data_IF_483912457491
#
_entry.id   IF_483912457491
#
_cell.length_a   1.000
_cell.length_b   1.000
_cell.length_c   1.000
_cell.angle_alpha   90.00
_cell.angle_beta   90.00
_cell.angle_gamma   90.00
#
_symmetry.space_group_name_H-M   'P 1'
#
loop_
_entity.id
_entity.type
_entity.pdbx_description
1 polymer ?
#
# COMPACT_ATOMS: atom_id res chain seq x y z
N UNK A 1 3.89 14.05 -12.51
CA UNK A 1 4.52 13.44 -11.31
C UNK A 1 5.40 13.29 -11.69
N UNK A 2 6.51 13.32 -10.93
CA UNK A 2 7.89 12.94 -10.77
C UNK A 2 7.87 12.10 -9.74
N UNK A 3 7.84 10.36 -9.42
CA UNK A 3 7.37 9.08 -8.85
C UNK A 3 9.04 8.95 -8.31
N UNK A 4 8.60 9.08 -6.43
CA UNK A 4 9.76 8.93 -5.63
C UNK A 4 10.52 7.12 -6.60
N UNK A 5 11.49 7.23 -6.14
CA UNK A 5 12.57 5.93 -5.96
C UNK A 5 11.82 5.18 -4.88
N UNK A 6 12.13 4.33 -5.30
CA UNK A 6 12.10 2.66 -3.96
C UNK A 6 12.67 3.08 -2.63
N UNK A 7 13.92 3.62 -2.60
CA UNK A 7 14.72 3.91 -1.72
C UNK A 7 14.25 5.34 -1.05
N UNK A 8 13.41 6.17 -1.32
CA UNK A 8 12.65 7.06 -0.83
C UNK A 8 11.03 6.46 -0.19
N UNK A 9 10.59 5.62 -1.23
CA UNK A 9 9.66 4.55 -0.27
C UNK A 9 9.74 4.41 1.08
N UNK A 10 10.73 3.90 1.14
CA UNK A 10 11.18 3.19 1.72
C UNK A 10 11.43 3.86 3.10
N UNK A 11 12.17 5.16 2.96
CA UNK A 11 12.11 6.27 3.92
C UNK A 11 11.02 7.01 4.93
N UNK A 12 10.25 6.97 3.50
CA UNK A 12 8.78 7.11 4.29
C UNK A 12 8.21 6.62 4.30
N UNK A 13 7.91 4.93 4.66
CA UNK A 13 7.00 4.19 5.22
C UNK A 13 8.15 3.81 6.46
N UNK A 14 8.82 3.94 6.67
CA UNK A 14 9.71 3.80 8.20
C UNK A 14 9.26 4.88 8.80
N UNK A 15 8.78 6.14 8.54
CA UNK A 15 8.18 7.27 9.29
C UNK A 15 7.00 7.31 8.93
N UNK A 16 5.95 6.07 8.49
CA UNK A 16 4.84 6.27 8.27
C UNK A 16 4.24 7.02 9.37
N UNK A 17 3.99 7.64 10.39
CA UNK A 17 3.67 8.33 11.55
C UNK A 17 3.37 10.00 11.35
N UNK A 18 4.03 10.41 10.49
CA UNK A 18 4.65 11.32 9.87
C UNK A 18 4.35 11.99 8.12
N UNK A 19 4.29 10.76 7.56
CA UNK A 19 4.15 10.59 6.23
C UNK A 19 3.18 10.41 5.80
N UNK A 20 2.07 9.32 6.53
CA UNK A 20 0.94 8.56 6.21
C UNK A 20 -0.18 9.56 6.42
N UNK A 21 -0.42 10.17 6.69
CA UNK A 21 -1.79 10.73 7.01
C UNK A 21 -2.70 10.35 7.76
N UNK A 22 -3.89 9.76 7.33
CA UNK A 22 -4.70 8.77 7.35
C UNK A 22 -4.53 7.52 7.82
N UNK A 23 -3.63 6.64 7.37
CA UNK A 23 -2.86 5.54 7.28
C UNK A 23 -1.66 5.93 8.48
N UNK A 24 -1.34 7.12 9.31
CA UNK A 24 -0.78 7.12 10.35
C UNK A 24 0.02 6.06 11.28
N UNK A 25 -1.23 4.74 11.52
CA UNK A 25 -1.10 4.28 12.16
C UNK A 25 -0.71 2.82 11.95
N UNK A 26 -0.79 2.85 10.58
CA UNK A 26 0.14 1.38 10.11
C UNK A 26 1.52 1.93 10.58
N UNK A 27 1.96 0.69 10.70
CA UNK A 27 3.67 0.54 10.79
C UNK A 27 3.93 -0.54 9.77
N UNK A 28 5.39 -0.58 9.45
CA UNK A 28 5.73 -1.50 8.61
C UNK A 28 6.11 -2.56 9.19
N UNK A 29 5.82 -4.00 8.47
CA UNK A 29 6.22 -5.03 9.11
C UNK A 29 8.09 -5.49 8.86
N UNK A 30 8.46 -5.46 9.39
CA UNK A 30 10.11 -5.78 9.02
C UNK A 30 10.49 -6.71 9.14
N UNK A 31 11.78 -7.41 8.37
CA UNK A 31 12.32 -8.85 8.25
C UNK A 31 13.57 -8.59 8.89
N UNK A 32 14.30 -9.88 8.95
CA UNK A 32 15.04 -9.52 10.35
C UNK A 32 16.54 -8.57 9.79
N UNK A 33 16.73 -8.06 8.78
CA UNK A 33 17.65 -7.13 8.67
C UNK A 33 16.88 -5.01 8.94
N UNK A 34 15.58 -5.69 9.71
CA UNK A 34 15.42 -4.33 10.00
C UNK A 34 14.81 -3.14 8.59
N UNK A 35 14.76 -3.96 7.35
CA UNK A 35 14.19 -3.54 6.92
C UNK A 35 12.05 -3.92 6.26
N UNK A 36 11.71 -2.69 5.72
CA UNK A 36 10.48 -3.69 5.27
C UNK A 36 10.23 -4.36 4.23
N UNK A 37 8.87 -5.34 5.19
CA UNK A 37 8.73 -6.80 3.93
C UNK A 37 7.93 -6.29 2.48
N UNK A 38 8.63 -6.03 1.36
CA UNK A 38 7.93 -5.55 0.14
C UNK A 38 8.35 -6.77 -0.58
N UNK A 39 7.75 -6.30 -1.95
CA UNK A 39 7.84 -6.71 -3.12
C UNK A 39 7.75 -5.34 -4.28
N UNK A 40 8.78 -5.54 -4.76
CA UNK A 40 9.00 -4.40 -6.06
C UNK A 40 8.43 -5.26 -7.51
N UNK A 41 7.48 -4.51 -8.47
CA UNK A 41 7.42 -4.71 -9.80
C UNK A 41 7.44 -3.90 -10.45
N UNK A 42 7.30 -3.47 -12.00
CA UNK A 42 7.78 -2.85 -12.78
C UNK A 42 6.74 -1.31 -12.40
N UNK A 43 5.71 -1.50 -11.89
CA UNK A 43 5.06 -0.14 -11.75
C UNK A 43 4.61 -0.02 -10.45
N UNK A 44 4.87 -0.53 -9.58
CA UNK A 44 4.37 -0.72 -8.06
C UNK A 44 5.67 -1.59 -7.45
N UNK A 45 5.67 -0.39 -5.86
CA UNK A 45 6.21 -1.39 -4.89
C UNK A 45 4.91 -1.79 -3.62
N UNK A 46 4.94 -2.66 -3.28
CA UNK A 46 4.04 -3.17 -2.24
C UNK A 46 4.72 -3.65 -0.95
N UNK A 47 4.31 -2.78 -0.24
CA UNK A 47 4.76 -3.04 1.36
C UNK A 47 3.66 -3.91 2.23
N UNK A 48 4.17 -4.93 3.36
CA UNK A 48 3.44 -5.06 4.07
C UNK A 48 3.24 -4.47 5.11
N UNK A 49 1.91 -3.69 5.62
CA UNK A 49 1.95 -3.33 6.98
C UNK A 49 1.08 -3.55 8.30
N UNK A 50 1.03 -3.47 9.11
CA UNK A 50 -0.08 -3.28 10.34
C UNK A 50 0.05 -2.76 11.07
N UNK A 51 -1.68 -2.89 10.91
CA UNK A 51 -2.38 -1.49 11.78
C UNK A 51 -1.94 -1.76 13.52
N UNK A 52 -1.46 -1.01 14.18
CA UNK A 52 -1.41 -1.03 15.71
C UNK A 52 -2.56 -1.27 16.66
N UNK A 53 -3.38 -0.61 16.38
CA UNK A 53 -4.47 -0.19 16.58
C UNK A 53 -5.60 -1.82 16.56
N UNK A 54 -5.72 -2.21 15.43
CA UNK A 54 -6.27 -3.60 15.31
C UNK A 54 -5.43 -4.29 14.81
N UNK A 55 -4.35 -4.53 15.06
CA UNK A 55 -3.29 -5.74 14.70
C UNK A 55 -3.65 -6.32 13.35
N UNK A 56 -4.63 -5.49 12.33
CA UNK A 56 -4.43 -5.99 11.51
C UNK A 56 -3.82 -5.81 9.82
N UNK A 57 -3.51 -7.07 9.27
CA UNK A 57 -2.23 -6.69 8.11
C UNK A 57 -2.90 -5.74 7.42
N UNK A 58 -2.22 -4.86 6.21
CA UNK A 58 -2.64 -4.02 5.52
C UNK A 58 -1.26 -4.35 3.83
N UNK A 59 -2.22 -4.57 2.83
CA UNK A 59 -1.05 -4.27 1.64
C UNK A 59 -0.91 -3.07 1.17
N UNK A 60 0.11 -2.22 1.22
CA UNK A 60 0.06 -0.30 0.64
C UNK A 60 0.93 -0.52 -0.33
N UNK A 61 -0.10 -0.25 -1.69
CA UNK A 61 0.83 -0.13 -2.78
C UNK A 61 1.20 1.26 -2.86
N UNK A 62 2.16 1.34 -3.62
CA UNK A 62 2.90 2.58 -3.61
C UNK A 62 3.50 2.66 -5.50
N UNK A 63 2.81 3.51 -6.59
CA UNK A 63 3.02 3.09 -7.82
C UNK A 63 4.44 3.89 -8.10
N UNK A 64 5.65 3.46 -9.08
CA UNK A 64 6.46 4.30 -9.77
C UNK A 64 6.14 5.02 -10.84
N UNK A 65 5.46 4.70 -11.34
CA UNK A 65 4.99 5.70 -12.56
C UNK A 65 3.17 5.93 -12.63
N UNK A 66 2.98 6.81 -13.27
CA UNK A 66 1.62 6.93 -13.88
C UNK A 66 1.24 6.03 -14.97
N UNK A 67 -0.09 5.01 -14.81
CA UNK A 67 -0.85 4.23 -15.75
C UNK A 67 -2.18 5.04 -15.80
N UNK A 68 -2.09 4.83 -17.05
CA UNK A 68 -3.29 5.70 -17.92
C UNK A 68 -4.90 4.56 -17.07
N UNK A 69 -5.70 5.19 -17.11
CA UNK A 69 -6.71 4.69 -16.53
C UNK A 69 -6.82 3.84 -15.30
N UNK A 70 -5.75 3.83 -13.84
CA UNK A 70 -5.64 3.38 -13.10
C UNK A 70 -6.54 3.56 -11.80
N UNK A 71 -6.81 4.68 -11.91
CA UNK A 71 -7.59 5.55 -10.77
C UNK A 71 -9.48 4.80 -11.22
N UNK A 72 -9.62 4.95 -12.43
CA UNK A 72 -10.59 4.61 -12.44
C UNK A 72 -10.66 2.85 -12.79
N UNK A 73 -9.58 2.14 -13.13
CA UNK A 73 -9.57 0.39 -12.90
C UNK A 73 -9.44 0.25 -11.38
N UNK A 74 -8.70 1.03 -10.44
CA UNK A 74 -9.04 0.53 -8.92
C UNK A 74 -10.36 1.16 -8.52
N UNK A 75 -11.01 1.88 -8.99
CA UNK A 75 -12.84 2.11 -9.17
C UNK A 75 -13.52 0.81 -9.14
N UNK A 76 -13.20 0.52 -10.50
CA UNK A 76 -14.19 -1.04 -10.63
C UNK A 76 -13.77 -2.30 -9.76
N UNK A 77 -12.17 -2.15 -9.70
CA UNK A 77 -11.81 -3.47 -9.19
C UNK A 77 -12.42 -3.65 -7.16
N UNK A 78 -12.08 -2.20 -6.88
CA UNK A 78 -12.72 -1.80 -5.06
C UNK A 78 -14.16 -2.24 -5.40
N UNK A 79 -15.03 -1.63 -6.64
CA UNK A 79 -16.75 -2.03 -6.44
C UNK A 79 -17.21 -3.42 -6.80
N UNK A 80 -16.14 -4.43 -7.73
CA UNK A 80 -16.39 -5.79 -7.33
C UNK A 80 -15.93 -6.80 -6.31
N UNK A 81 -15.03 -6.27 -5.60
CA UNK A 81 -14.25 -6.16 -4.90
C UNK A 81 -15.14 -6.89 -3.26
N UNK A 82 -15.87 -5.60 -3.39
CA UNK A 82 -17.28 -4.96 -2.46
C UNK A 82 -18.23 -5.89 -2.19
N UNK A 83 -18.66 -6.88 -3.55
CA UNK A 83 -19.89 -7.85 -3.37
C UNK A 83 -19.49 -9.10 -3.47
N UNK A 84 -18.06 -9.49 -3.32
CA UNK A 84 -17.57 -10.73 -2.84
C UNK A 84 -16.89 -10.70 -1.55
N UNK A 85 -17.58 -11.92 -0.95
CA UNK A 85 -17.42 -12.03 0.58
C UNK A 85 -16.66 -13.55 0.27
N UNK A 86 -15.25 -13.49 0.65
CA UNK A 86 -14.86 -14.57 0.04
C UNK A 86 -12.64 -14.67 1.04
N UNK A 87 -12.50 -15.76 1.57
CA UNK A 87 -11.16 -15.56 2.71
C UNK A 87 -10.21 -16.05 1.36
N UNK A 88 -10.61 -16.07 0.49
CA UNK A 88 -9.10 -15.95 -0.66
C UNK A 88 -8.62 -14.50 -1.44
N UNK A 89 -9.72 -13.62 -0.81
CA UNK A 89 -9.36 -12.60 -1.89
C UNK A 89 -9.26 -11.53 -0.91
N UNK A 90 -8.72 -10.12 -1.03
CA UNK A 90 -8.75 -9.20 -0.05
C UNK A 90 -9.53 -8.03 -0.41
N UNK A 91 -9.61 -7.00 0.58
CA UNK A 91 -10.91 -5.84 0.20
C UNK A 91 -10.24 -4.71 -0.15
N UNK A 92 -9.92 -4.68 -1.41
CA UNK A 92 -9.19 -3.53 -1.80
C UNK A 92 -10.07 -1.87 -1.49
N UNK A 93 -9.19 -0.69 -0.87
CA UNK A 93 -10.03 0.64 -0.90
C UNK A 93 -8.91 1.22 -1.48
N UNK A 94 -9.10 1.84 -2.64
CA UNK A 94 -8.74 2.65 -3.52
C UNK A 94 -9.28 4.16 -2.77
N UNK A 95 -7.99 4.54 -1.97
CA UNK A 95 -7.81 6.23 -1.71
C UNK A 95 -6.88 6.78 -2.22
N UNK A 96 -7.23 7.60 -3.49
CA UNK A 96 -6.44 8.38 -4.37
C UNK A 96 -6.71 10.00 -3.49
N UNK A 97 -5.50 9.63 -2.96
CA UNK A 97 -5.07 11.67 -3.35
C UNK A 97 -5.16 12.30 -3.79
#
# INVERSE_FOLDING_TARGET
MDYPLITEYVEAINAAEDNLDQLKNLRPVLHEYGLPVMTSGNFAVVFKMKDEQTGKFHALKCFLKEQEGRAEAYCLISEELSHVNSDFLGHLHNRVD
#
